data_IF_919602267914
#
_entry.id   IF_919602267914
#
_cell.length_a   1.000
_cell.length_b   1.000
_cell.length_c   1.000
_cell.angle_alpha   90.00
_cell.angle_beta   90.00
_cell.angle_gamma   90.00
#
_symmetry.space_group_name_H-M   'P 1'
#
loop_
_entity.id
_entity.type
_entity.pdbx_description
1 polymer ?
#
# COMPACT_ATOMS: atom_id res chain seq x y z
N UNK A 1 -17.27 3.34 19.85
CA UNK A 1 -18.00 3.72 18.44
C UNK A 1 -17.23 4.64 17.45
N UNK A 2 -16.95 4.49 16.70
CA UNK A 2 -16.51 5.70 15.89
C UNK A 2 -17.36 5.11 14.59
N UNK A 3 -18.32 5.76 14.78
CA UNK A 3 -19.00 6.33 12.99
C UNK A 3 -18.27 6.68 12.31
N UNK A 4 -17.09 5.90 11.52
CA UNK A 4 -16.46 6.11 10.37
C UNK A 4 -18.08 6.51 9.29
N UNK A 5 -17.75 8.12 9.18
CA UNK A 5 -18.33 8.69 7.74
C UNK A 5 -17.78 8.40 6.49
N UNK A 6 -17.87 7.38 6.42
CA UNK A 6 -17.19 6.52 5.01
C UNK A 6 -17.91 7.99 3.88
N UNK A 7 -16.92 8.67 2.85
CA UNK A 7 -17.32 9.63 1.68
C UNK A 7 -18.12 9.09 0.77
N UNK A 8 -19.39 9.26 0.67
CA UNK A 8 -20.92 8.93 -0.08
C UNK A 8 -20.46 9.05 -1.56
N UNK A 9 -19.25 9.82 -2.07
CA UNK A 9 -19.06 10.66 -3.10
C UNK A 9 -17.73 9.41 -3.63
N UNK A 10 -17.63 8.64 -3.36
CA UNK A 10 -16.08 7.88 -3.87
C UNK A 10 -16.61 6.47 -4.45
N UNK A 11 -16.07 6.44 -5.06
CA UNK A 11 -16.43 5.22 -6.32
C UNK A 11 -15.22 4.51 -6.21
N UNK A 12 -15.17 3.12 -5.32
CA UNK A 12 -14.41 2.46 -5.51
C UNK A 12 -14.16 1.41 -6.87
N UNK A 13 -13.55 1.15 -7.38
CA UNK A 13 -13.61 0.29 -8.90
C UNK A 13 -12.39 -0.56 -9.11
N UNK A 14 -12.04 -1.92 -9.69
CA UNK A 14 -10.71 -2.49 -10.15
C UNK A 14 -10.28 -1.38 -11.39
N UNK A 15 -8.70 -1.30 -11.12
CA UNK A 15 -8.15 -1.10 -11.77
C UNK A 15 -8.01 -2.12 -13.62
N UNK A 16 -8.22 -1.26 -14.36
CA UNK A 16 -8.58 -1.93 -15.74
C UNK A 16 -7.38 -1.79 -16.65
N UNK A 17 -6.92 -2.14 -18.07
CA UNK A 17 -5.96 -2.10 -18.65
C UNK A 17 -5.68 -0.43 -18.91
N UNK A 18 -6.87 -0.10 -19.60
CA UNK A 18 -6.59 1.71 -19.97
C UNK A 18 -5.75 2.32 -18.84
N UNK A 19 -6.23 2.14 -17.27
CA UNK A 19 -5.70 2.73 -16.36
C UNK A 19 -4.26 2.75 -16.10
N UNK A 20 -3.36 1.42 -16.71
CA UNK A 20 -1.93 1.40 -16.48
C UNK A 20 -1.09 2.23 -16.46
N UNK A 21 -1.06 2.92 -17.88
CA UNK A 21 -0.11 4.33 -18.14
C UNK A 21 -0.63 5.16 -17.02
N UNK A 22 -1.50 5.60 -15.98
CA UNK A 22 -1.86 6.29 -15.16
C UNK A 22 -1.65 5.52 -13.68
N UNK A 23 -1.56 4.74 -13.78
CA UNK A 23 -0.80 3.88 -12.30
C UNK A 23 0.31 3.94 -12.59
N UNK A 24 1.44 3.62 -13.62
CA UNK A 24 2.34 3.82 -14.06
C UNK A 24 2.90 4.78 -13.26
N UNK A 25 2.92 6.31 -14.41
CA UNK A 25 2.91 7.37 -13.80
C UNK A 25 2.56 8.17 -11.88
N UNK A 26 1.60 7.31 -11.82
CA UNK A 26 1.64 7.83 -10.20
C UNK A 26 2.38 7.20 -8.80
N UNK A 27 2.81 5.57 -9.50
CA UNK A 27 3.85 5.27 -9.30
C UNK A 27 4.87 5.82 -8.90
N UNK A 28 5.55 6.38 -10.12
CA UNK A 28 6.77 7.09 -10.29
C UNK A 28 6.08 8.78 -9.83
N UNK A 29 5.92 9.45 -9.58
CA UNK A 29 5.23 10.47 -8.82
C UNK A 29 5.40 10.36 -7.32
N UNK A 30 4.63 9.26 -7.01
CA UNK A 30 4.60 8.69 -5.25
C UNK A 30 5.86 8.06 -4.65
N UNK A 31 6.70 7.14 -5.61
CA UNK A 31 7.60 6.20 -5.16
C UNK A 31 8.65 6.70 -5.44
N UNK A 32 8.97 7.47 -6.61
CA UNK A 32 10.32 8.07 -7.57
C UNK A 32 10.75 7.11 -8.16
N UNK A 33 9.95 6.36 -8.71
CA UNK A 33 10.09 4.65 -10.03
C UNK A 33 9.03 4.28 -10.13
N UNK A 34 8.87 3.44 -11.83
CA UNK A 34 7.80 2.67 -12.08
C UNK A 34 8.12 1.28 -11.17
N UNK A 35 9.18 0.97 -10.36
CA UNK A 35 9.38 -0.16 -9.66
C UNK A 35 9.39 0.05 -8.23
N UNK A 36 8.80 -0.63 -7.52
CA UNK A 36 8.65 -0.70 -6.17
C UNK A 36 9.55 -1.96 -5.42
N UNK A 37 10.00 -1.82 -4.62
CA UNK A 37 10.83 -2.86 -4.14
C UNK A 37 10.37 -3.38 -3.14
N UNK A 38 10.29 -4.53 -2.35
CA UNK A 38 9.57 -4.94 -1.24
C UNK A 38 10.11 -6.56 -0.89
N UNK A 39 10.61 -6.37 0.11
CA UNK A 39 11.81 -7.59 0.43
C UNK A 39 12.32 -8.26 -0.40
N UNK A 40 13.14 -7.43 -0.71
CA UNK A 40 14.15 -7.87 -1.75
C UNK A 40 13.38 -8.16 -3.31
N UNK A 41 11.98 -8.37 -3.41
CA UNK A 41 11.41 -8.53 -4.81
C UNK A 41 11.03 -6.77 -5.46
N UNK A 42 10.87 -7.07 -6.65
CA UNK A 42 11.31 -5.93 -7.63
C UNK A 42 9.65 -5.96 -8.18
N UNK A 43 8.62 -5.22 -7.91
CA UNK A 43 7.28 -4.87 -8.30
C UNK A 43 6.78 -3.90 -9.27
N UNK A 44 6.54 -4.07 -9.93
CA UNK A 44 5.68 -3.14 -11.31
C UNK A 44 3.93 -3.17 -11.37
N UNK A 45 3.95 -2.03 -10.10
CA UNK A 45 2.33 -1.88 -9.76
C UNK A 45 1.64 -1.27 -10.64
N UNK A 46 1.88 -0.88 -11.78
CA UNK A 46 1.14 -0.91 -13.31
C UNK A 46 0.53 -2.43 -13.75
N UNK A 47 1.47 -3.50 -13.72
CA UNK A 47 0.93 -4.84 -13.62
C UNK A 47 0.19 -5.73 -12.95
N UNK A 48 0.28 -4.80 -11.88
CA UNK A 48 -0.93 -5.85 -10.77
C UNK A 48 -2.25 -5.44 -10.62
N UNK A 49 -3.25 -6.45 -9.89
CA UNK A 49 -4.05 -6.47 -9.95
C UNK A 49 -4.52 -4.99 -9.08
N UNK A 50 -5.35 -4.41 -8.73
CA UNK A 50 -5.71 -3.29 -7.93
C UNK A 50 -7.03 -2.38 -7.83
N UNK A 51 -7.27 -1.72 -6.94
CA UNK A 51 -8.52 -0.42 -7.07
C UNK A 51 -8.23 0.70 -7.21
N UNK A 52 -8.62 1.59 -7.30
CA UNK A 52 -9.11 2.69 -7.67
C UNK A 52 -10.07 3.31 -7.22
N UNK A 53 -9.71 4.32 -6.27
CA UNK A 53 -11.12 5.29 -5.58
C UNK A 53 -11.21 6.55 -6.51
N UNK A 54 -11.95 6.48 -6.88
CA UNK A 54 -12.24 7.93 -7.53
C UNK A 54 -13.62 8.57 -7.06
N UNK A 55 -13.56 10.15 -7.00
CA UNK A 55 -14.19 11.23 -6.51
C UNK A 55 -14.18 12.25 -7.59
N UNK A 56 -15.65 12.52 -7.65
CA UNK A 56 -15.90 13.62 -9.23
C UNK A 56 -15.38 13.43 -10.45
N UNK A 57 -14.75 12.03 -10.73
CA UNK A 57 -14.76 12.11 -12.14
C UNK A 57 -13.22 11.58 -12.15
N UNK A 58 -12.02 11.82 -10.53
CA UNK A 58 -10.92 12.31 -10.80
C UNK A 58 -10.16 10.86 -9.71
N UNK A 59 -9.02 10.41 -9.93
CA UNK A 59 -8.35 9.34 -9.03
C UNK A 59 -8.43 10.33 -7.82
N UNK A 60 -8.60 9.45 -6.47
CA UNK A 60 -8.43 10.31 -4.99
C UNK A 60 -7.63 8.98 -4.76
N UNK A 61 -7.25 7.75 -4.99
CA UNK A 61 -6.40 6.88 -4.32
C UNK A 61 -6.07 5.27 -5.28
N UNK A 62 -5.64 4.51 -4.91
CA UNK A 62 -4.97 3.87 -5.57
C UNK A 62 -4.03 2.64 -4.23
N UNK A 63 -4.67 1.07 -4.74
CA UNK A 63 -3.92 0.09 -4.26
C UNK A 63 -3.74 -0.71 -5.23
N UNK A 64 -3.02 -1.56 -5.14
CA UNK A 64 -2.26 -2.72 -6.06
C UNK A 64 -1.44 -3.91 -5.26
N UNK A 65 -1.79 -5.16 -5.44
CA UNK A 65 -1.41 -6.14 -4.66
C UNK A 65 -1.47 -6.96 -5.77
N UNK A 66 -0.88 -8.30 -4.66
CA UNK A 66 -0.28 -9.81 -5.33
C UNK A 66 -0.81 -10.56 -4.67
N UNK A 67 -1.00 -11.95 -5.24
CA UNK A 67 -1.70 -13.00 -4.09
C UNK A 67 -0.72 -13.78 -4.61
N UNK A 68 -0.58 -14.60 -3.65
CA UNK A 68 0.54 -15.64 -3.51
C UNK A 68 0.51 -17.00 -2.63
N UNK A 69 -0.21 -17.71 -2.73
CA UNK A 69 -0.05 -19.02 -1.85
C UNK A 69 -1.35 -18.85 -0.64
N UNK A 70 -2.29 -18.04 -0.70
CA UNK A 70 -3.30 -18.09 -0.02
C UNK A 70 -3.27 -16.61 0.89
N UNK A 71 -2.17 -16.27 0.69
CA UNK A 71 -1.99 -14.56 0.81
C UNK A 71 -1.82 -13.17 -0.16
N UNK A 72 -2.58 -12.17 -0.06
CA UNK A 72 -2.81 -10.67 -0.61
C UNK A 72 -2.05 -10.02 -0.22
N UNK A 73 -0.67 -9.84 -0.49
CA UNK A 73 0.31 -8.57 -0.49
C UNK A 73 -0.48 -7.34 -1.16
N UNK A 74 -0.41 -6.09 -0.16
CA UNK A 74 -0.45 -5.04 -0.45
C UNK A 74 0.69 -4.48 -0.89
N UNK A 75 1.22 -3.87 -2.00
CA UNK A 75 2.46 -3.42 -2.61
C UNK A 75 2.27 -1.66 -3.07
N UNK A 76 1.29 -1.43 -3.34
CA UNK A 76 0.78 -0.39 -2.81
C UNK A 76 -0.04 0.50 -2.47
N UNK A 77 -0.44 1.50 -1.69
CA UNK A 77 -1.68 2.04 -1.04
C UNK A 77 -1.34 3.46 -1.48
N UNK A 78 -2.07 4.32 -1.61
CA UNK A 78 -2.08 5.98 -1.73
C UNK A 78 -3.42 6.69 -1.49
N UNK A 79 -3.49 7.10 -0.85
CA UNK A 79 -4.46 8.35 -0.63
C UNK A 79 -4.15 9.66 -1.22
N UNK A 80 -4.60 10.23 -2.45
CA UNK A 80 -3.71 11.54 -2.81
C UNK A 80 -4.44 12.78 -1.88
N UNK A 81 -5.30 12.32 -1.10
CA UNK A 81 -5.91 13.67 -0.18
C UNK A 81 -6.18 12.76 1.16
N UNK A 82 -5.04 13.37 2.12
CA UNK A 82 -5.25 12.77 3.34
C UNK A 82 -6.89 12.71 4.27
N UNK A 83 -7.05 11.67 5.14
CA UNK A 83 -8.18 12.71 6.50
C UNK A 83 -9.38 12.16 6.02
N UNK A 84 -9.43 11.66 4.64
CA UNK A 84 -10.88 12.12 3.57
C UNK A 84 -11.47 10.53 3.88
N UNK A 85 -11.24 9.24 4.35
CA UNK A 85 -11.67 7.95 4.82
C UNK A 85 -11.38 7.51 3.14
N UNK A 86 -10.06 7.66 2.39
CA UNK A 86 -10.17 6.97 1.40
C UNK A 86 -9.28 5.92 1.36
N UNK A 87 -7.85 5.69 2.41
CA UNK A 87 -7.17 4.45 2.56
C UNK A 87 -7.97 3.84 3.19
N UNK A 88 -8.94 3.96 3.76
CA UNK A 88 -9.89 2.83 4.73
C UNK A 88 -10.88 2.26 3.72
N UNK A 89 -11.40 2.71 2.80
CA UNK A 89 -11.93 2.28 1.69
C UNK A 89 -11.29 1.86 0.99
N UNK A 90 -10.43 1.96 0.46
CA UNK A 90 -9.01 1.09 -0.66
C UNK A 90 -9.26 -0.55 0.24
N UNK A 91 -8.44 -0.19 1.76
CA UNK A 91 -8.14 -1.48 2.87
C UNK A 91 -9.57 -2.37 2.68
N UNK A 92 -11.19 -1.88 2.87
CA UNK A 92 -11.93 -2.96 2.81
C UNK A 92 -12.38 -3.59 1.54
N UNK A 93 -11.69 -2.41 0.23
CA UNK A 93 -11.81 -3.39 -0.88
C UNK A 93 -10.89 -4.43 -0.99
N UNK A 94 -9.89 -4.16 -0.71
CA UNK A 94 -8.99 -4.84 -0.68
C UNK A 94 -8.87 -6.60 0.16
N UNK A 95 -9.93 -6.09 1.24
CA UNK A 95 -10.28 -7.48 2.26
C UNK A 95 -11.60 -8.11 1.50
N UNK A 96 -11.98 -7.19 0.93
CA UNK A 96 -13.75 -8.07 0.13
C UNK A 96 -13.10 -8.84 -0.88
N UNK A 97 -11.92 -8.33 -1.84
CA UNK A 97 -11.50 -9.33 -2.74
C UNK A 97 -10.28 -10.29 -2.05
N UNK A 98 -9.87 -10.22 -1.13
CA UNK A 98 -9.21 -10.82 -0.73
C UNK A 98 -10.03 -12.24 0.04
N UNK A 99 -11.09 -11.82 0.51
CA UNK A 99 -12.13 -13.47 0.55
C UNK A 99 -12.52 -13.52 -0.17
N UNK A 100 -13.09 -12.78 -1.36
CA UNK A 100 -13.47 -13.60 -2.89
C UNK A 100 -12.67 -14.48 -3.22
N UNK A 101 -11.18 -14.12 -2.79
CA UNK A 101 -10.10 -15.36 -3.57
C UNK A 101 -10.05 -16.25 -2.54
N UNK A 102 -10.48 -16.48 -1.70
CA UNK A 102 -10.44 -17.45 -0.74
C UNK A 102 -8.89 -17.37 0.27
N UNK A 103 -8.53 -16.10 -0.09
CA UNK A 103 -7.31 -15.59 0.80
C UNK A 103 -7.41 -15.96 2.49
N UNK A 104 -6.01 -16.42 3.21
CA UNK A 104 -6.66 -15.89 4.89
C UNK A 104 -6.05 -15.20 5.46
N UNK A 105 -4.84 -14.52 4.63
CA UNK A 105 -4.26 -13.32 5.24
C UNK A 105 -4.41 -12.12 4.18
N UNK A 106 -4.43 -10.91 4.76
CA UNK A 106 -3.93 -9.64 3.85
C UNK A 106 -2.37 -9.25 4.55
N UNK A 107 -1.59 -9.08 3.87
CA UNK A 107 -0.50 -8.59 4.42
C UNK A 107 0.50 -7.10 3.61
N UNK A 108 1.13 -6.26 4.19
CA UNK A 108 2.05 -5.28 3.94
C UNK A 108 3.30 -5.26 4.70
N UNK A 109 4.08 -3.82 3.67
CA UNK A 109 5.28 -3.96 4.43
C UNK A 109 5.29 -2.37 4.47
N UNK A 110 5.52 -1.61 5.70
CA UNK A 110 6.02 -0.17 5.54
C UNK A 110 7.77 0.09 6.37
N UNK A 111 7.99 1.23 6.21
CA UNK A 111 9.16 1.36 6.91
C UNK A 111 9.41 1.87 8.11
N UNK A 112 10.63 1.70 8.92
CA UNK A 112 10.13 2.09 10.10
C UNK A 112 10.24 3.59 10.74
N UNK A 113 10.31 4.34 9.44
CA UNK A 113 9.98 5.77 9.90
C UNK A 113 8.70 6.38 9.71
N UNK A 114 7.72 5.49 8.90
CA UNK A 114 6.59 5.69 8.39
C UNK A 114 5.25 5.40 9.22
N UNK A 115 5.29 6.11 10.61
CA UNK A 115 4.49 6.20 11.60
C UNK A 115 3.42 6.17 11.43
N UNK A 116 2.89 7.23 10.56
CA UNK A 116 1.78 7.78 10.33
C UNK A 116 1.18 6.16 9.78
N UNK A 117 1.92 5.34 8.75
CA UNK A 117 1.11 4.01 8.39
C UNK A 117 1.39 3.00 9.48
N UNK A 118 2.13 3.17 9.92
CA UNK A 118 1.86 1.95 11.69
C UNK A 118 0.63 2.06 12.34
N UNK A 119 0.62 3.51 12.55
CA UNK A 119 -0.74 3.89 13.18
C UNK A 119 -1.81 3.92 12.33
N UNK A 120 -1.82 3.97 10.92
CA UNK A 120 -3.37 3.37 10.24
C UNK A 120 -3.16 2.34 9.98
N UNK A 121 -2.21 1.59 10.02
CA UNK A 121 -2.76 0.12 9.95
C UNK A 121 -3.26 -0.73 11.04
N UNK A 122 -2.30 -0.69 12.21
CA UNK A 122 -2.51 -1.45 13.17
C UNK A 122 -4.34 -0.83 13.71
N UNK A 123 -4.65 0.50 13.81
CA UNK A 123 -6.17 0.92 14.12
C UNK A 123 -7.19 0.28 12.94
N UNK A 124 -6.63 -0.28 11.97
CA UNK A 124 -7.63 -1.35 10.96
C UNK A 124 -7.40 -2.81 11.50
N UNK A 125 -7.55 -3.21 12.36
CA UNK A 125 -6.83 -4.52 12.82
C UNK A 125 -5.62 -5.05 12.22
N UNK A 126 -4.69 -4.84 11.90
CA UNK A 126 -3.32 -5.07 11.31
C UNK A 126 -2.38 -5.36 12.55
N UNK A 127 -1.91 -6.24 12.46
CA UNK A 127 -0.80 -6.48 13.80
C UNK A 127 0.51 -6.72 13.11
N UNK A 128 1.77 -6.17 13.89
CA UNK A 128 3.06 -6.24 13.72
C UNK A 128 3.49 -7.46 13.59
N UNK A 129 3.71 -8.26 12.69
CA UNK A 129 4.12 -9.82 12.07
C UNK A 129 5.55 -10.14 11.91
N UNK A 130 6.42 -9.11 11.34
CA UNK A 130 7.88 -9.35 11.50
C UNK A 130 8.32 -7.73 11.48
N UNK A 131 10.05 -7.88 11.80
CA UNK A 131 10.77 -6.86 11.57
C UNK A 131 11.75 -7.37 11.00
N UNK A 132 12.19 -6.52 9.67
CA UNK A 132 13.39 -7.20 8.83
C UNK A 132 14.35 -6.06 9.15
N UNK A 133 15.49 -6.36 10.11
CA UNK A 133 16.40 -5.32 10.10
C UNK A 133 17.51 -5.18 9.26
N UNK A 134 17.97 -3.81 8.98
CA UNK A 134 18.41 -3.43 7.78
C UNK A 134 18.40 -3.66 6.21
N UNK A 135 16.90 -4.34 6.33
CA UNK A 135 16.33 -4.31 5.25
C UNK A 135 16.11 -3.27 4.19
N UNK A 136 16.01 -1.87 3.93
CA UNK A 136 15.74 -0.90 3.46
C UNK A 136 17.67 -0.03 3.26
N UNK A 137 18.98 -0.57 3.82
CA UNK A 137 19.91 -0.39 3.85
C UNK A 137 20.27 -1.73 2.66
N UNK A 138 20.10 -2.63 2.38
CA UNK A 138 19.79 -3.72 1.86
C UNK A 138 19.55 -3.53 0.34
N UNK A 139 18.31 -3.03 0.20
CA UNK A 139 17.82 -2.40 -0.70
C UNK A 139 18.47 -0.83 -1.43
N UNK A 140 18.79 0.00 -0.73
CA UNK A 140 19.47 1.08 -1.20
C UNK A 140 21.04 0.56 -2.08
N UNK A 141 21.38 -0.64 -2.25
CA UNK A 141 22.84 -1.24 -2.67
C UNK A 141 22.07 -1.28 -4.11
N UNK A 142 20.74 -1.51 -4.46
CA UNK A 142 20.36 -1.74 -5.63
C UNK A 142 19.79 -0.25 -6.23
N UNK A 143 19.33 0.57 -5.53
CA UNK A 143 18.48 1.89 -5.30
C UNK A 143 19.18 2.44 -4.76
N UNK A 144 20.70 3.21 -4.55
CA UNK A 144 21.59 3.87 -3.90
C UNK A 144 20.38 5.64 -4.14
N UNK A 145 19.25 6.16 -4.58
CA UNK A 145 18.75 7.20 -4.47
C UNK A 145 17.59 7.00 -3.02
N UNK A 146 17.97 5.93 -2.50
CA UNK A 146 17.29 5.82 -1.16
C UNK A 146 17.62 6.84 -0.52
N UNK A 147 16.55 7.33 0.13
CA UNK A 147 17.34 8.61 1.52
C UNK A 147 17.70 7.54 2.71
N UNK A 148 18.61 8.34 3.04
CA UNK A 148 19.23 7.63 4.53
C UNK A 148 18.69 7.95 5.94
N UNK A 149 17.96 9.15 5.52
CA UNK A 149 17.17 9.99 6.99
C UNK A 149 15.25 10.05 5.98
N UNK A 150 14.37 9.25 6.61
CA UNK A 150 12.96 9.45 6.37
C UNK A 150 12.39 10.71 6.92
N UNK A 151 10.88 9.99 7.12
CA UNK A 151 9.72 11.07 7.96
C UNK A 151 10.64 11.42 9.27
N UNK A 152 10.35 11.99 10.31
CA UNK A 152 10.74 12.89 11.38
C UNK A 152 12.32 12.90 11.73
N UNK A 153 12.89 12.93 10.62
CA UNK A 153 14.60 12.82 11.05
C UNK A 153 14.75 11.27 10.72
N UNK A 154 14.35 10.26 11.33
CA UNK A 154 13.95 9.00 12.03
C UNK A 154 15.56 8.60 10.97
N UNK A 155 16.17 7.42 10.88
CA UNK A 155 17.04 6.86 10.01
C UNK A 155 16.26 6.09 9.13
N UNK A 156 16.51 5.59 7.80
CA UNK A 156 15.62 4.88 7.01
C UNK A 156 16.44 3.45 6.79
N UNK A 157 16.17 2.36 7.60
CA UNK A 157 16.99 1.36 7.55
C UNK A 157 16.10 -0.17 7.58
N UNK A 158 14.76 -0.25 8.17
CA UNK A 158 14.58 -1.38 8.42
C UNK A 158 12.94 -1.33 7.63
N UNK A 159 12.24 -2.69 7.59
CA UNK A 159 10.72 -3.16 7.00
C UNK A 159 10.32 -3.62 8.11
N UNK A 160 9.05 -3.48 8.19
CA UNK A 160 8.22 -3.69 9.37
C UNK A 160 6.91 -4.77 8.75
N UNK A 161 6.70 -5.91 8.71
CA UNK A 161 5.75 -6.32 7.96
C UNK A 161 4.70 -6.25 8.89
N UNK A 162 3.29 -5.93 8.59
CA UNK A 162 1.88 -5.95 9.21
C UNK A 162 0.75 -7.05 7.97
N UNK A 163 -0.01 -7.51 8.59
CA UNK A 163 -0.77 -8.51 8.40
C UNK A 163 -2.49 -8.71 9.30
N UNK A 164 -3.24 -8.99 8.79
CA UNK A 164 -4.21 -8.91 8.95
C UNK A 164 -4.93 -10.59 8.68
N UNK A 165 -5.69 -11.78 9.56
CA UNK A 165 -6.23 -12.25 8.93
C UNK A 165 -7.25 -11.40 8.20
N UNK A 166 -8.29 -12.97 6.89
CA UNK A 166 -9.39 -12.14 5.92
C UNK A 166 -10.66 -13.10 6.68
#
# INVERSE_FOLDING_TARGET
MMDGVFPRDVLIRPVADNDRPTVAWLTTQLWGATEVVVHDDAFHPADLPGFIAERAGRIAGLVTFEVRSGVMEIVTINALNLYQGIGTLLIEAVRAEAKRLGCHEVMLTTTNDNIGALRFYQRRGFRLAALRPGAVDRSRQHKPEIPRTGDFGIPLRDEIDLSCPV
#
